data_IF_328458776435
#
_entry.id   IF_328458776435
#
_cell.length_a   1.000
_cell.length_b   1.000
_cell.length_c   1.000
_cell.angle_alpha   90.00
_cell.angle_beta   90.00
_cell.angle_gamma   90.00
#
_symmetry.space_group_name_H-M   'P 1'
#
loop_
_entity.id
_entity.type
_entity.pdbx_description
1 polymer ?
#
# COMPACT_ATOMS: atom_id res chain seq x y z
N UNK A 1 18.26 0.06 15.94
CA UNK A 1 17.59 1.24 15.39
C UNK A 1 17.56 2.30 14.38
N UNK A 2 18.55 3.35 14.49
CA UNK A 2 18.48 4.13 13.75
C UNK A 2 18.66 3.37 12.19
N UNK A 3 19.49 2.94 11.71
CA UNK A 3 19.78 1.67 10.35
C UNK A 3 18.49 1.74 9.80
N UNK A 4 17.72 0.68 10.71
CA UNK A 4 16.37 0.38 10.46
C UNK A 4 15.51 1.18 9.96
N UNK A 5 15.23 2.63 10.71
CA UNK A 5 14.58 3.91 10.53
C UNK A 5 14.97 4.38 8.92
N UNK A 6 16.33 4.81 8.74
CA UNK A 6 17.23 5.12 7.75
C UNK A 6 17.03 4.43 6.26
N UNK A 7 16.69 3.01 6.11
CA UNK A 7 16.32 2.06 5.17
C UNK A 7 15.25 2.16 4.92
N UNK A 8 14.14 1.96 6.08
CA UNK A 8 12.75 2.38 5.93
C UNK A 8 12.28 3.53 4.91
N UNK A 9 13.01 5.08 5.20
CA UNK A 9 12.83 5.95 4.90
C UNK A 9 13.49 6.28 3.06
N UNK A 10 14.06 5.32 2.90
CA UNK A 10 14.99 5.47 1.54
C UNK A 10 14.08 4.19 1.21
N UNK A 11 13.70 3.46 1.44
CA UNK A 11 12.55 2.42 0.79
C UNK A 11 11.01 3.58 0.29
N UNK A 12 10.92 4.37 1.33
CA UNK A 12 9.57 5.33 1.23
C UNK A 12 9.67 6.15 0.28
N UNK A 13 11.04 6.46 0.04
CA UNK A 13 11.33 7.69 -0.79
C UNK A 13 11.54 6.93 -2.12
N UNK A 14 12.18 6.15 -2.91
CA UNK A 14 12.08 5.51 -3.86
C UNK A 14 11.13 5.19 -4.34
N UNK A 15 10.37 4.51 -3.23
CA UNK A 15 8.82 3.77 -3.58
C UNK A 15 7.95 4.94 -4.34
N UNK A 16 8.19 6.72 -3.41
CA UNK A 16 7.50 7.42 -4.26
C UNK A 16 7.67 8.46 -5.24
N UNK A 17 8.93 8.25 -5.31
CA UNK A 17 9.68 8.46 -6.42
C UNK A 17 9.21 7.66 -7.68
N UNK A 18 8.86 6.33 -7.56
CA UNK A 18 8.80 5.83 -9.07
C UNK A 18 7.04 5.56 -9.32
N UNK A 19 6.29 6.16 -8.05
CA UNK A 19 4.93 7.04 -8.11
C UNK A 19 4.64 8.19 -8.86
N UNK A 20 5.72 9.52 -8.46
CA UNK A 20 5.64 10.15 -9.17
C UNK A 20 5.79 10.72 -10.26
N UNK A 21 7.22 10.08 -10.82
CA UNK A 21 7.28 9.47 -12.32
C UNK A 21 6.72 9.18 -13.42
N UNK A 22 6.09 9.72 -14.56
CA UNK A 22 5.51 9.39 -15.19
C UNK A 22 6.08 8.61 -15.91
N UNK A 23 5.58 7.45 -16.87
CA UNK A 23 6.36 6.79 -17.28
C UNK A 23 7.32 7.38 -18.32
N UNK A 24 8.73 7.04 -18.52
CA UNK A 24 9.62 7.45 -19.40
C UNK A 24 10.94 7.82 -19.28
N UNK A 25 11.18 7.76 -17.82
CA UNK A 25 12.48 7.85 -17.21
C UNK A 25 13.55 6.53 -17.03
N UNK A 26 14.53 6.73 -16.81
CA UNK A 26 15.53 5.80 -16.20
C UNK A 26 15.16 5.14 -14.97
N UNK A 27 14.79 3.82 -14.83
CA UNK A 27 15.01 3.42 -13.68
C UNK A 27 15.83 3.32 -12.66
N UNK A 28 15.87 3.47 -11.13
CA UNK A 28 17.03 3.49 -10.65
C UNK A 28 17.24 2.04 -9.85
N UNK A 29 18.61 1.48 -9.52
CA UNK A 29 18.36 0.45 -8.33
C UNK A 29 17.51 0.70 -7.38
N UNK A 30 17.95 1.98 -6.76
CA UNK A 30 16.97 1.51 -4.99
C UNK A 30 16.23 1.02 -5.74
N UNK A 31 14.93 1.88 -6.80
CA UNK A 31 13.61 1.71 -6.93
C UNK A 31 13.17 0.43 -7.36
N UNK A 32 14.02 -0.27 -7.89
CA UNK A 32 13.81 -1.77 -7.62
C UNK A 32 14.24 -2.62 -6.89
N UNK A 33 15.00 -2.37 -6.00
CA UNK A 33 14.90 -3.06 -4.40
C UNK A 33 14.61 -1.66 -3.71
N UNK A 34 13.78 -0.99 -3.63
CA UNK A 34 12.97 -0.77 -2.42
C UNK A 34 11.66 -1.59 -1.88
N UNK A 35 11.05 -2.27 -2.39
CA UNK A 35 10.34 -3.82 -1.67
C UNK A 35 11.39 -4.33 -0.83
N UNK A 36 12.62 -5.11 -1.64
CA UNK A 36 13.29 -5.92 -0.27
C UNK A 36 13.86 -5.49 0.78
N UNK A 37 14.35 -3.95 0.79
CA UNK A 37 14.92 -2.80 1.15
C UNK A 37 13.89 -2.34 2.54
N UNK A 38 12.67 -2.39 2.43
CA UNK A 38 11.21 -2.44 3.13
C UNK A 38 11.13 -3.37 4.12
N UNK A 39 11.04 -4.87 3.11
CA UNK A 39 10.86 -5.89 3.63
C UNK A 39 11.86 -6.11 4.60
N UNK A 40 13.69 -5.78 4.53
CA UNK A 40 14.51 -6.13 5.44
C UNK A 40 14.67 -5.38 6.46
N UNK A 41 13.63 -4.06 6.60
CA UNK A 41 14.22 -2.74 7.28
C UNK A 41 13.03 -3.43 8.44
N UNK A 42 12.02 -3.80 7.99
CA UNK A 42 10.69 -4.12 9.13
C UNK A 42 11.08 -5.12 9.72
N UNK A 43 11.39 -6.15 9.33
CA UNK A 43 12.42 -7.10 9.52
C UNK A 43 13.38 -7.46 10.52
N UNK A 44 14.44 -5.96 10.86
CA UNK A 44 15.15 -5.45 11.94
C UNK A 44 14.56 -5.23 13.13
N UNK A 45 13.28 -4.30 12.55
CA UNK A 45 12.75 -3.78 13.44
C UNK A 45 11.35 -3.54 13.91
N UNK A 46 10.56 -4.98 14.26
CA UNK A 46 9.15 -5.82 13.89
C UNK A 46 8.50 -4.70 15.26
N UNK A 47 8.70 -4.26 16.38
CA UNK A 47 8.12 -3.39 17.31
C UNK A 47 7.94 -2.17 16.33
N UNK A 48 8.92 -1.28 16.36
CA UNK A 48 8.91 -0.43 15.48
C UNK A 48 7.56 -0.50 14.65
N UNK A 49 7.86 -1.42 13.76
CA UNK A 49 6.79 -1.74 12.55
C UNK A 49 5.54 -2.07 12.92
N UNK A 50 5.37 -2.70 14.14
CA UNK A 50 4.00 -2.90 15.20
C UNK A 50 3.35 -1.56 15.79
N UNK A 51 4.30 -0.17 16.15
CA UNK A 51 3.73 0.37 16.34
C UNK A 51 3.38 1.45 15.29
N UNK A 52 3.52 1.73 14.54
CA UNK A 52 3.59 2.57 13.15
C UNK A 52 2.11 2.01 12.86
N UNK A 53 1.81 0.50 12.73
CA UNK A 53 0.97 0.04 12.29
C UNK A 53 -0.22 0.68 12.97
N UNK A 54 0.36 0.15 14.17
CA UNK A 54 -1.33 0.46 15.45
C UNK A 54 -1.62 1.66 15.24
N UNK A 55 -0.86 2.78 15.41
CA UNK A 55 -1.22 4.27 15.20
C UNK A 55 -2.11 4.53 13.72
N UNK A 56 -1.13 3.87 12.49
CA UNK A 56 -2.18 4.01 11.57
C UNK A 56 -3.29 3.85 11.26
N UNK A 57 -3.65 2.85 12.19
CA UNK A 57 -5.41 2.30 12.50
C UNK A 57 -5.84 3.25 13.29
N UNK A 58 -5.34 3.93 14.29
CA UNK A 58 -5.57 4.67 15.53
C UNK A 58 -6.17 4.04 16.86
N UNK A 59 -5.25 2.85 16.54
CA UNK A 59 -5.04 2.33 17.96
C UNK A 59 -3.47 2.96 18.45
N UNK A 60 -2.68 1.55 19.58
CA UNK A 60 -1.57 2.46 20.41
C UNK A 60 -0.81 0.23 20.54
N UNK A 61 0.42 0.55 20.80
CA UNK A 61 1.10 -0.41 20.83
C UNK A 61 1.40 -0.17 22.50
N UNK A 62 0.77 -1.94 23.36
CA UNK A 62 1.66 -2.25 23.93
C UNK A 62 3.19 -3.05 24.32
N UNK A 63 3.71 -2.66 24.57
CA UNK A 63 5.02 -3.14 24.39
C UNK A 63 6.22 -3.66 25.75
N UNK A 64 7.27 -3.80 25.96
CA UNK A 64 8.68 -3.64 26.77
C UNK A 64 7.62 -3.75 28.55
N UNK A 65 7.06 -4.29 28.56
CA UNK A 65 5.84 -3.92 29.84
C UNK A 65 5.36 -5.19 30.36
N UNK A 66 5.34 -5.52 31.67
CA UNK A 66 5.39 -6.62 32.27
C UNK A 66 3.71 -6.66 32.77
N UNK A 67 3.83 -5.00 33.02
CA UNK A 67 2.26 -4.60 33.44
C UNK A 67 1.30 -4.44 31.99
N UNK A 68 0.13 -5.33 32.16
CA UNK A 68 -0.64 -5.19 30.95
C UNK A 68 -2.06 -4.61 31.41
N UNK A 69 -2.00 -4.18 32.92
CA UNK A 69 -3.37 -3.81 33.50
C UNK A 69 -3.44 -2.18 33.16
N UNK A 70 -2.23 -1.82 32.86
CA UNK A 70 -2.41 -0.51 32.02
C UNK A 70 -3.05 -0.15 30.71
N UNK A 71 -2.49 -1.15 30.22
CA UNK A 71 -3.20 -0.96 28.53
C UNK A 71 -4.70 -1.51 28.44
N UNK A 72 -5.15 -2.54 29.42
CA UNK A 72 -6.61 -2.56 29.89
C UNK A 72 -7.52 -2.00 30.22
N UNK A 73 -6.74 -0.86 30.94
CA UNK A 73 -7.25 0.14 31.73
C UNK A 73 -7.53 1.19 30.47
N UNK A 74 -6.44 1.55 29.53
CA UNK A 74 -7.07 2.61 28.65
C UNK A 74 -7.99 1.99 27.56
N UNK A 75 -7.84 0.57 27.51
CA UNK A 75 -8.82 -0.25 26.25
C UNK A 75 -10.50 0.15 26.88
N UNK A 76 -10.41 -0.23 28.48
CA UNK A 76 -11.73 -0.24 28.77
C UNK A 76 -11.96 1.21 29.13
N UNK A 77 -11.58 2.16 29.22
CA UNK A 77 -11.49 3.44 29.05
C UNK A 77 -12.29 3.74 27.76
N UNK A 78 -11.51 3.74 26.25
CA UNK A 78 -11.92 3.74 24.78
C UNK A 78 -13.35 3.14 24.74
N UNK A 79 -13.64 2.02 25.43
CA UNK A 79 -14.86 0.86 25.43
C UNK A 79 -15.89 1.84 25.78
N UNK A 80 -16.11 2.32 27.41
CA UNK A 80 -16.99 2.91 28.08
C UNK A 80 -17.11 4.33 27.19
N UNK A 81 -17.13 4.68 26.25
CA UNK A 81 -17.73 5.40 25.27
C UNK A 81 -17.13 6.08 23.87
N UNK A 82 -17.15 5.80 22.69
CA UNK A 82 -16.71 6.14 21.54
C UNK A 82 -18.23 6.26 20.70
N UNK A 83 -17.59 7.51 19.77
CA UNK A 83 -18.43 8.07 19.17
C UNK A 83 -17.78 7.63 17.22
N UNK A 84 -18.41 6.61 16.64
CA UNK A 84 -17.71 6.34 15.06
C UNK A 84 -18.00 6.99 14.27
N UNK A 85 -17.20 7.55 13.39
CA UNK A 85 -17.54 8.66 12.46
C UNK A 85 -17.24 7.90 11.15
N UNK A 86 -18.08 7.78 10.03
CA UNK A 86 -17.42 7.27 8.67
C UNK A 86 -17.34 8.54 8.04
N UNK A 87 -16.48 8.35 6.72
CA UNK A 87 -16.59 9.38 5.91
C UNK A 87 -16.17 8.71 4.41
N UNK A 88 -17.18 8.53 3.55
CA UNK A 88 -17.40 8.22 2.31
C UNK A 88 -16.37 9.31 1.59
N UNK A 89 -15.20 9.04 1.02
CA UNK A 89 -14.81 10.24 -0.23
C UNK A 89 -16.02 9.89 -1.13
N UNK A 90 -15.70 11.37 -1.77
CA UNK A 90 -16.26 11.67 -3.56
C UNK A 90 -16.02 10.79 -3.96
N UNK A 91 -16.52 10.47 -5.29
CA UNK A 91 -15.89 9.86 -6.46
C UNK A 91 -14.80 10.03 -6.99
N UNK A 92 -13.95 9.59 -7.03
CA UNK A 92 -12.46 10.00 -6.80
C UNK A 92 -11.86 9.19 -8.18
N UNK A 93 -10.58 10.33 -8.98
CA UNK A 93 -9.85 9.73 -9.61
C UNK A 93 -9.17 8.80 -9.02
N UNK A 94 -9.05 7.46 -9.77
CA UNK A 94 -8.13 6.33 -8.81
C UNK A 94 -6.90 6.39 -9.51
N UNK A 95 -6.31 7.06 -8.87
CA UNK A 95 -4.86 8.04 -9.52
C UNK A 95 -3.69 7.65 -8.99
N UNK A 96 -4.09 6.32 -7.28
CA UNK A 96 -3.07 5.62 -6.93
C UNK A 96 -2.30 6.75 -5.76
N UNK A 97 -2.69 7.84 -5.57
CA UNK A 97 -2.15 8.89 -4.82
C UNK A 97 -2.59 8.83 -3.30
N UNK A 98 -1.98 8.70 -2.34
CA UNK A 98 -1.94 9.12 -0.99
C UNK A 98 -2.74 10.60 -0.92
N UNK A 99 -3.92 10.58 0.06
CA UNK A 99 -5.03 11.42 0.48
C UNK A 99 -4.90 11.41 1.95
N UNK A 100 -4.51 12.46 2.66
CA UNK A 100 -4.33 12.61 4.20
C UNK A 100 -6.04 12.65 4.68
N UNK A 101 -6.06 12.24 5.95
CA UNK A 101 -7.57 12.40 6.63
C UNK A 101 -7.16 13.35 8.15
N UNK A 102 -7.67 14.67 8.42
CA UNK A 102 -7.35 15.31 9.26
C UNK A 102 -8.49 15.69 10.06
N UNK A 103 -8.64 15.36 11.11
CA UNK A 103 -9.82 15.17 12.14
C UNK A 103 -9.35 16.83 12.82
N UNK A 104 -10.24 17.63 12.89
CA UNK A 104 -10.23 18.75 13.75
C UNK A 104 -11.36 18.51 14.41
N UNK A 105 -11.42 18.43 15.90
CA UNK A 105 -12.62 18.93 16.62
C UNK A 105 -12.41 20.02 18.03
N UNK A 106 -13.81 20.25 18.49
CA UNK A 106 -14.01 21.53 18.85
C UNK A 106 -13.80 21.14 20.33
N UNK A 107 -13.97 20.15 20.95
CA UNK A 107 -13.93 19.91 22.18
C UNK A 107 -12.53 19.83 22.57
N UNK A 108 -12.10 20.16 23.74
CA UNK A 108 -10.54 20.16 24.06
C UNK A 108 -10.91 19.31 25.15
N UNK A 109 -9.50 18.68 25.38
CA UNK A 109 -9.08 17.28 25.84
C UNK A 109 -9.93 16.39 24.89
N UNK A 110 -10.27 16.20 24.00
CA UNK A 110 -11.18 14.93 23.33
C UNK A 110 -10.15 14.15 22.67
N UNK A 111 -9.81 12.91 23.39
CA UNK A 111 -8.76 12.00 22.30
C UNK A 111 -9.04 11.58 20.45
N UNK A 112 -8.34 11.82 19.74
CA UNK A 112 -9.40 11.55 18.45
C UNK A 112 -8.22 10.21 18.10
N UNK A 113 -8.87 9.50 17.57
CA UNK A 113 -8.48 7.79 17.16
C UNK A 113 -9.01 7.70 15.45
N UNK A 114 -8.17 7.85 14.35
CA UNK A 114 -8.41 8.13 13.04
C UNK A 114 -7.11 7.87 12.48
N UNK A 115 -7.25 6.85 10.99
CA UNK A 115 -6.87 6.67 10.00
C UNK A 115 -6.13 7.82 9.67
N UNK A 116 -4.70 7.87 9.23
CA UNK A 116 -3.75 8.93 8.86
C UNK A 116 -4.30 9.02 7.15
N UNK A 117 -4.57 8.46 6.74
CA UNK A 117 -5.13 8.57 5.24
C UNK A 117 -5.85 6.93 4.48
N UNK A 118 -5.67 7.62 3.40
CA UNK A 118 -6.03 6.29 1.78
C UNK A 118 -5.43 6.53 0.48
N UNK A 119 -5.46 5.57 0.06
CA UNK A 119 -4.52 5.76 -1.24
C UNK A 119 -5.90 5.57 -2.27
N UNK A 120 -6.00 6.17 -3.46
CA UNK A 120 -7.27 6.33 -4.43
C UNK A 120 -6.80 5.17 -4.99
N UNK A 121 -7.38 3.63 -4.85
CA UNK A 121 -7.28 2.43 -5.84
C UNK A 121 -8.70 2.32 -5.93
N UNK A 122 -8.72 1.40 -7.47
CA UNK A 122 -9.86 1.33 -8.00
C UNK A 122 -10.46 0.34 -7.05
N UNK A 123 -11.77 0.16 -6.84
CA UNK A 123 -12.48 -1.14 -6.27
C UNK A 123 -12.33 -2.15 -6.90
N UNK A 124 -11.66 -3.74 -6.33
CA UNK A 124 -11.17 -4.95 -6.61
C UNK A 124 -10.67 -5.73 -5.69
N UNK A 125 -10.78 -7.22 -5.88
CA UNK A 125 -10.54 -8.05 -4.81
C UNK A 125 -9.15 -8.01 -3.97
N UNK A 126 -9.01 -6.89 -3.32
CA UNK A 126 -8.64 -7.82 -1.41
C UNK A 126 -7.16 -8.07 -2.14
N UNK A 127 -6.16 -7.74 -3.22
CA UNK A 127 -4.30 -8.35 -2.88
C UNK A 127 -4.09 -6.57 -2.87
N UNK A 128 -3.36 -6.52 -2.25
CA UNK A 128 -2.25 -5.92 -2.17
C UNK A 128 -1.40 -5.26 -3.10
N UNK A 129 -2.43 -4.45 -3.55
CA UNK A 129 -1.64 -3.80 -5.11
C UNK A 129 -0.85 -3.02 -4.85
N UNK A 130 0.38 -3.79 -5.23
CA UNK A 130 1.96 -2.68 -5.52
C UNK A 130 2.03 -1.54 -5.51
N UNK A 131 2.60 -0.54 -5.32
CA UNK A 131 2.42 0.66 -5.58
C UNK A 131 2.42 1.08 -6.90
N UNK A 132 3.60 -0.15 -7.96
CA UNK A 132 3.97 0.17 -9.28
C UNK A 132 2.71 -0.12 -9.67
N UNK A 133 1.80 -1.20 -9.53
CA UNK A 133 1.23 -1.61 -10.36
C UNK A 133 -0.39 -0.60 -10.60
N UNK A 134 -0.30 0.45 -9.80
CA UNK A 134 -1.43 1.30 -9.66
C UNK A 134 -1.67 2.22 -10.85
N UNK A 135 -0.42 2.54 -11.21
CA UNK A 135 -0.06 2.88 -12.79
C UNK A 135 -0.11 2.58 -14.22
N UNK A 136 0.29 1.09 -13.56
CA UNK A 136 0.13 0.01 -14.68
C UNK A 136 -1.92 -0.02 -15.12
N UNK A 137 -2.44 -0.37 -13.86
CA UNK A 137 -3.98 -1.08 -14.58
C UNK A 137 -4.48 0.88 -14.15
N UNK A 138 -4.36 1.94 -14.11
CA UNK A 138 -4.62 3.00 -14.58
C UNK A 138 -4.63 3.21 -16.04
N UNK A 139 -3.49 2.89 -16.52
CA UNK A 139 -2.32 2.56 -18.07
C UNK A 139 -3.54 1.67 -18.55
N UNK A 140 -3.71 0.51 -18.20
CA UNK A 140 -4.91 -0.90 -18.83
C UNK A 140 -6.42 -0.09 -18.97
N UNK A 141 -6.60 0.07 -18.18
CA UNK A 141 -7.84 0.60 -18.24
C UNK A 141 -8.56 1.82 -19.04
N UNK A 142 -7.09 2.39 -19.45
CA UNK A 142 -7.35 3.74 -20.78
C UNK A 142 -8.29 2.93 -21.84
N UNK A 143 -9.26 3.57 -22.67
CA UNK A 143 -10.01 3.42 -24.01
C UNK A 143 -9.08 3.19 -24.83
N UNK A 144 -7.86 3.52 -25.42
CA UNK A 144 -7.13 3.54 -25.92
C UNK A 144 -5.17 3.40 -24.61
N UNK A 145 -4.74 2.24 -25.15
CA UNK A 145 -3.87 1.72 -24.39
C UNK A 145 -2.05 2.22 -25.29
N UNK A 146 -1.83 2.43 -24.30
CA UNK A 146 -0.52 2.99 -24.95
C UNK A 146 0.49 1.69 -25.95
N UNK A 147 0.86 1.85 -26.95
CA UNK A 147 1.26 1.49 -27.88
C UNK A 147 2.90 1.82 -28.36
N UNK A 148 3.67 2.18 -27.05
CA UNK A 148 4.89 2.55 -26.91
C UNK A 148 5.66 1.44 -27.21
N UNK A 149 5.86 0.33 -27.53
CA UNK A 149 6.69 -1.36 -28.38
C UNK A 149 5.63 -1.83 -28.31
N UNK A 150 5.96 -2.59 -30.03
CA UNK A 150 5.15 -3.69 -30.36
C UNK A 150 5.59 -4.68 -29.74
N UNK A 151 4.11 -5.13 -29.37
CA UNK A 151 3.29 -6.20 -28.70
C UNK A 151 3.11 -7.02 -29.53
N UNK A 152 3.28 -8.75 -29.09
CA UNK A 152 2.48 -9.27 -30.37
C UNK A 152 2.39 -10.68 -29.21
N UNK A 153 1.18 -10.55 -28.87
CA UNK A 153 0.37 -11.29 -28.05
C UNK A 153 -0.38 -12.83 -28.75
N UNK A 154 -0.18 -13.86 -28.25
CA UNK A 154 -0.80 -14.85 -28.76
C UNK A 154 -1.35 -16.29 -27.72
N UNK A 155 -2.77 -16.75 -28.11
CA UNK A 155 -3.08 -17.85 -26.93
C UNK A 155 -3.00 -19.34 -27.45
N UNK A 156 -2.23 -20.34 -26.98
CA UNK A 156 -1.57 -21.31 -27.21
C UNK A 156 -3.38 -22.37 -26.39
N UNK A 157 -4.04 -22.88 -27.12
CA UNK A 157 -5.06 -23.88 -26.57
C UNK A 157 -4.13 -25.64 -27.04
N UNK A 158 -3.93 -26.30 -25.09
CA UNK A 158 -3.81 -27.44 -25.43
C UNK A 158 -5.28 -28.08 -25.31
N UNK A 159 -4.92 -29.48 -25.39
CA UNK A 159 -5.96 -30.75 -26.02
C UNK A 159 -6.02 -30.65 -24.45
N UNK A 160 -7.10 -31.53 -23.96
CA UNK A 160 -7.90 -31.22 -22.47
C UNK A 160 -7.15 -32.66 -21.79
N UNK A 161 -6.46 -31.88 -20.93
CA UNK A 161 -5.41 -33.63 -19.82
C UNK A 161 -6.73 -33.59 -18.90
N UNK A 162 -5.70 -34.42 -18.29
CA UNK A 162 -6.96 -34.80 -16.52
C UNK A 162 -7.01 -33.24 -15.87
N UNK A 163 -6.23 -32.43 -16.02
CA UNK A 163 -6.82 -31.02 -15.26
C UNK A 163 -7.75 -29.86 -15.74
N UNK A 164 -8.17 -30.70 -17.28
CA UNK A 164 -9.04 -29.52 -18.04
C UNK A 164 -8.11 -29.11 -18.94
N UNK A 165 -8.36 -28.12 -19.82
CA UNK A 165 -8.12 -27.51 -20.77
C UNK A 165 -6.85 -26.33 -20.40
N UNK A 166 -5.61 -26.39 -20.70
CA UNK A 166 -4.98 -25.63 -20.78
C UNK A 166 -4.80 -24.96 -21.63
N UNK A 167 -4.84 -23.83 -21.25
CA UNK A 167 -4.42 -22.03 -22.04
C UNK A 167 -3.14 -21.72 -21.60
N UNK A 168 -2.38 -21.12 -22.57
CA UNK A 168 -1.08 -20.25 -22.19
C UNK A 168 -1.52 -19.06 -22.99
N UNK A 169 -0.67 -18.25 -22.52
CA UNK A 169 -0.43 -16.68 -23.04
C UNK A 169 0.82 -16.86 -23.38
N UNK A 170 1.34 -16.48 -24.65
CA UNK A 170 2.83 -16.17 -25.07
C UNK A 170 2.45 -14.30 -24.78
N UNK A 171 3.97 -13.32 -24.58
CA UNK A 171 3.75 -12.11 -25.19
C UNK A 171 5.22 -12.34 -25.20
N UNK A 172 5.23 -11.80 -26.21
CA UNK A 172 6.42 -10.59 -27.31
C UNK A 172 6.74 -9.77 -27.32
N UNK A 173 7.55 -8.81 -26.54
CA UNK A 173 7.47 -7.48 -26.52
C UNK A 173 8.71 -7.20 -27.87
N UNK A 174 8.95 -6.45 -28.20
CA UNK A 174 10.50 -6.20 -29.39
C UNK A 174 10.72 -4.68 -28.46
N UNK A 175 11.63 -5.49 -27.65
CA UNK A 175 12.88 -3.99 -27.76
C UNK A 175 14.13 -3.99 -28.21
N UNK A 176 14.28 -2.71 -29.21
CA UNK A 176 14.88 -2.06 -29.70
C UNK A 176 16.49 -2.16 -29.48
#
# INVERSE_FOLDING_TARGET
MAASGDALAQAQRASQRSVQSPGGGSVTKDEIYAADTAESALRLDVEGTLADLSESTGGFLVANTNDFKQGAERLAADLSGHYELTYQPPAAAWDGRFRPIEVKVARKGAVVQARSGYFALPPGESSALLAYEVPLLAALGRPAPPRDFELRAGTLHFDEGPAGREHRLIVEARIG
#
